data_IF_864518432472
#
_entry.id   IF_864518432472
#
_cell.length_a   1.000
_cell.length_b   1.000
_cell.length_c   1.000
_cell.angle_alpha   90.00
_cell.angle_beta   90.00
_cell.angle_gamma   90.00
#
_symmetry.space_group_name_H-M   'P 1'
#
loop_
_entity.id
_entity.type
_entity.pdbx_description
1 polymer ?
#
# COMPACT_ATOMS: atom_id res chain seq x y z
N UNK A 1 2.55 -11.70 -25.04
CA UNK A 1 1.67 -12.24 -25.58
C UNK A 1 0.46 -11.60 -25.94
N UNK A 2 0.29 -11.27 -27.15
CA UNK A 2 -0.80 -10.03 -27.86
C UNK A 2 -1.98 -10.76 -27.81
N UNK A 3 -3.27 -10.42 -27.36
CA UNK A 3 -4.29 -10.83 -27.60
C UNK A 3 -5.07 -10.79 -29.10
N UNK A 4 -4.87 -11.94 -29.53
CA UNK A 4 -5.53 -11.92 -30.79
C UNK A 4 -6.46 -11.15 -31.15
N UNK A 5 -6.39 -10.29 -32.12
CA UNK A 5 -7.76 -9.57 -32.78
C UNK A 5 -9.13 -10.19 -32.88
N UNK A 6 -9.38 -11.72 -32.75
CA UNK A 6 -10.26 -12.59 -32.57
C UNK A 6 -11.40 -12.10 -30.91
N UNK A 7 -10.62 -12.26 -30.05
CA UNK A 7 -10.60 -11.76 -28.92
C UNK A 7 -10.91 -10.10 -28.63
N UNK A 8 -10.58 -9.53 -29.21
CA UNK A 8 -11.12 -7.96 -29.15
C UNK A 8 -11.99 -7.49 -29.76
N UNK A 9 -12.67 -8.31 -31.12
CA UNK A 9 -14.11 -8.37 -31.82
C UNK A 9 -15.03 -9.14 -31.28
N UNK A 10 -15.06 -10.64 -30.25
CA UNK A 10 -15.35 -10.89 -29.30
C UNK A 10 -16.30 -10.18 -28.30
N UNK A 11 -15.07 -9.56 -27.73
CA UNK A 11 -15.61 -8.65 -25.98
C UNK A 11 -15.94 -6.74 -27.12
N UNK A 12 -16.15 -6.80 -27.91
CA UNK A 12 -17.33 -5.67 -28.46
C UNK A 12 -18.18 -6.31 -28.95
N UNK A 13 -18.80 -7.35 -29.38
CA UNK A 13 -19.56 -8.06 -30.13
C UNK A 13 -20.66 -8.41 -28.82
N UNK A 14 -20.04 -8.47 -27.79
CA UNK A 14 -20.50 -8.97 -26.17
C UNK A 14 -21.19 -8.05 -25.50
N UNK A 15 -20.02 -6.74 -25.66
CA UNK A 15 -20.50 -5.44 -25.15
C UNK A 15 -21.97 -4.72 -25.84
N UNK A 16 -21.79 -5.11 -27.23
CA UNK A 16 -22.70 -4.73 -28.34
C UNK A 16 -24.03 -5.93 -28.18
N UNK A 17 -23.85 -6.81 -27.88
CA UNK A 17 -25.25 -7.73 -27.77
C UNK A 17 -25.75 -7.34 -26.46
N UNK A 18 -25.16 -7.33 -25.01
CA UNK A 18 -26.06 -7.49 -23.90
C UNK A 18 -26.82 -6.62 -23.44
N UNK A 19 -26.94 -5.97 -23.96
CA UNK A 19 -27.54 -4.41 -24.07
C UNK A 19 -28.25 -3.90 -25.20
N UNK A 20 -28.44 -3.74 -26.34
CA UNK A 20 -29.15 -3.83 -27.15
C UNK A 20 -29.34 -2.45 -27.68
N UNK A 21 -28.14 -1.86 -27.17
CA UNK A 21 -27.96 0.30 -26.78
C UNK A 21 -27.36 0.39 -28.03
N UNK A 22 -26.34 -0.24 -29.18
CA UNK A 22 -25.36 0.72 -30.02
C UNK A 22 -25.63 -0.24 -30.89
N UNK A 23 -26.43 1.08 -31.60
CA UNK A 23 -26.25 0.48 -33.35
C UNK A 23 -24.88 0.39 -33.89
N UNK A 24 -25.41 -0.37 -35.37
CA UNK A 24 -23.78 -0.74 -36.35
C UNK A 24 -22.94 0.46 -36.28
N UNK A 25 -23.27 1.85 -36.53
CA UNK A 25 -22.05 2.88 -36.93
C UNK A 25 -21.29 3.07 -35.75
N UNK A 26 -21.98 3.12 -34.44
CA UNK A 26 -20.91 3.42 -33.11
C UNK A 26 -20.09 2.21 -33.05
N UNK A 27 -20.17 0.87 -33.41
CA UNK A 27 -19.61 -0.06 -32.63
C UNK A 27 -18.50 -0.15 -33.90
N UNK A 28 -18.74 0.18 -35.07
CA UNK A 28 -17.83 0.45 -36.08
C UNK A 28 -16.08 1.68 -35.79
N UNK A 29 -17.38 2.96 -35.20
CA UNK A 29 -16.27 4.10 -34.68
C UNK A 29 -15.40 3.75 -33.31
N UNK A 30 -16.00 3.02 -32.60
CA UNK A 30 -15.15 2.40 -31.60
C UNK A 30 -14.24 1.25 -32.06
N UNK A 31 -14.35 0.58 -32.93
CA UNK A 31 -12.88 -0.30 -33.25
C UNK A 31 -11.81 0.89 -34.22
N UNK A 32 -12.49 1.54 -34.80
CA UNK A 32 -11.43 2.36 -35.42
C UNK A 32 -10.71 3.52 -34.59
N UNK A 33 -11.38 3.98 -33.13
CA UNK A 33 -10.81 4.63 -32.18
C UNK A 33 -9.58 3.33 -31.42
N UNK A 34 -10.14 2.40 -31.30
CA UNK A 34 -9.14 1.31 -30.66
C UNK A 34 -8.03 1.16 -31.30
N UNK A 35 -8.09 1.61 -32.85
CA UNK A 35 -6.91 1.02 -33.69
C UNK A 35 -5.91 2.20 -33.88
N UNK A 36 -6.68 3.26 -33.66
CA UNK A 36 -6.53 4.61 -34.00
C UNK A 36 -5.08 4.67 -32.14
N UNK A 37 -5.63 4.59 -31.31
CA UNK A 37 -4.85 4.24 -29.84
C UNK A 37 -4.04 3.35 -30.09
N UNK A 38 -3.75 1.99 -30.62
CA UNK A 38 -2.69 1.25 -30.92
C UNK A 38 -1.64 1.85 -31.86
N UNK A 39 -1.91 2.66 -32.67
CA UNK A 39 -0.62 3.18 -33.52
C UNK A 39 -0.27 4.45 -32.88
N UNK A 40 -0.57 5.05 -31.48
CA UNK A 40 -0.34 5.98 -30.89
C UNK A 40 0.25 5.33 -29.79
N UNK A 41 0.76 4.20 -29.43
CA UNK A 41 1.30 4.04 -28.25
C UNK A 41 2.34 3.63 -28.64
N UNK A 42 3.30 3.61 -30.36
CA UNK A 42 4.65 3.67 -30.93
C UNK A 42 5.39 4.87 -31.19
N UNK A 43 4.59 6.09 -30.60
CA UNK A 43 5.16 7.10 -31.09
C UNK A 43 5.42 7.72 -29.67
N UNK A 44 6.12 8.19 -28.88
CA UNK A 44 6.68 9.15 -28.14
C UNK A 44 6.20 10.68 -27.64
N UNK A 45 5.79 10.89 -26.55
CA UNK A 45 5.59 12.41 -26.28
C UNK A 45 5.33 13.78 -27.69
N UNK A 46 4.65 14.17 -27.59
CA UNK A 46 4.85 15.50 -28.65
C UNK A 46 3.20 16.13 -28.60
N UNK A 47 3.97 17.48 -28.43
CA UNK A 47 2.25 18.40 -28.31
C UNK A 47 1.34 18.24 -29.76
N UNK A 48 0.33 17.70 -30.33
CA UNK A 48 -1.00 18.19 -30.96
C UNK A 48 -1.11 18.69 -31.79
N UNK A 49 -0.75 18.70 -32.95
CA UNK A 49 -1.50 19.83 -34.33
C UNK A 49 -2.04 18.92 -35.33
N UNK A 50 -3.10 18.59 -35.51
CA UNK A 50 -3.57 17.90 -36.68
C UNK A 50 -3.18 18.83 -38.44
N UNK A 51 -3.11 17.36 -39.26
CA UNK A 51 -2.36 17.95 -40.80
C UNK A 51 -3.47 19.23 -41.45
N UNK A 52 -4.44 19.58 -40.88
CA UNK A 52 -4.71 21.17 -41.17
C UNK A 52 -4.62 22.40 -40.84
N UNK A 53 -3.87 21.88 -39.67
CA UNK A 53 -2.97 22.93 -38.63
C UNK A 53 -4.32 23.93 -37.78
N UNK A 54 -5.68 23.47 -37.24
CA UNK A 54 -6.16 23.92 -36.01
C UNK A 54 -6.33 23.11 -34.80
N UNK A 55 -5.74 24.09 -33.83
CA UNK A 55 -6.06 23.64 -32.53
C UNK A 55 -7.02 22.68 -32.04
N UNK A 56 -7.02 22.18 -31.04
CA UNK A 56 -8.20 21.01 -30.50
C UNK A 56 -8.51 22.23 -29.76
N UNK A 57 -9.82 22.04 -29.61
CA UNK A 57 -10.66 22.49 -28.23
C UNK A 57 -10.80 22.06 -27.42
N UNK A 58 -11.37 22.76 -26.13
CA UNK A 58 -10.74 22.30 -24.46
C UNK A 58 -12.07 21.04 -24.55
N UNK A 59 -11.95 20.35 -23.63
CA UNK A 59 -12.98 19.48 -23.09
C UNK A 59 -14.23 19.89 -22.59
N UNK A 60 -14.18 21.28 -22.45
CA UNK A 60 -15.57 21.71 -22.33
C UNK A 60 -16.87 21.82 -23.50
N UNK A 61 -16.27 21.60 -24.64
CA UNK A 61 -17.76 21.72 -25.55
C UNK A 61 -17.86 20.19 -25.90
N UNK A 62 -17.76 19.62 -25.47
CA UNK A 62 -18.08 17.86 -25.43
C UNK A 62 -20.32 17.77 -25.24
N UNK A 63 -20.66 18.72 -25.25
CA UNK A 63 -22.14 18.83 -24.08
C UNK A 63 -23.21 18.78 -25.50
N UNK A 64 -23.12 18.99 -27.11
CA UNK A 64 -24.46 19.70 -27.44
C UNK A 64 -24.52 18.42 -28.84
N UNK A 65 -24.18 17.44 -29.04
CA UNK A 65 -24.75 16.73 -30.07
C UNK A 65 -25.25 15.90 -29.50
N UNK A 66 -25.15 14.92 -28.66
CA UNK A 66 -26.46 13.85 -27.81
C UNK A 66 -27.33 13.89 -27.09
N UNK A 67 -28.51 14.28 -27.48
CA UNK A 67 -29.65 14.43 -26.81
C UNK A 67 -29.63 13.59 -24.98
N UNK A 68 -28.94 13.10 -24.32
CA UNK A 68 -28.98 12.98 -23.27
C UNK A 68 -29.41 13.92 -22.18
N UNK A 69 -30.47 13.77 -21.56
CA UNK A 69 -30.71 14.92 -20.17
C UNK A 69 -29.37 14.01 -19.15
N UNK A 70 -28.57 15.55 -18.81
CA UNK A 70 -27.85 14.99 -17.30
C UNK A 70 -28.68 14.88 -16.58
N UNK A 71 -28.59 13.94 -15.61
CA UNK A 71 -28.75 13.71 -14.49
C UNK A 71 -27.53 14.91 -13.55
N UNK A 72 -27.85 15.88 -13.14
CA UNK A 72 -26.82 16.40 -12.02
C UNK A 72 -26.61 16.16 -10.81
N UNK A 73 -25.28 15.62 -10.81
CA UNK A 73 -24.86 15.53 -9.21
C UNK A 73 -24.22 16.65 -8.89
N UNK A 74 -24.58 17.79 -7.29
CA UNK A 74 -24.58 18.55 -7.51
C UNK A 74 -23.19 18.41 -7.17
N UNK A 75 -21.95 19.53 -7.90
CA UNK A 75 -20.73 19.51 -7.82
C UNK A 75 -20.44 20.50 -6.40
N UNK A 76 -20.21 20.05 -5.64
CA UNK A 76 -19.37 20.73 -4.58
C UNK A 76 -18.37 21.96 -5.25
N UNK A 77 -18.46 23.46 -4.90
CA UNK A 77 -18.09 24.07 -6.03
C UNK A 77 -16.85 24.89 -4.19
N UNK A 78 -16.07 24.17 -4.84
CA UNK A 78 -14.52 24.95 -4.20
C UNK A 78 -15.32 26.13 -4.69
N UNK A 79 -15.38 27.49 -3.47
CA UNK A 79 -15.48 28.67 -3.74
C UNK A 79 -13.64 29.13 -3.62
N UNK A 80 -12.59 29.15 -4.15
CA UNK A 80 -11.75 30.59 -4.68
C UNK A 80 -12.21 31.68 -4.61
N UNK A 81 -12.60 32.75 -3.93
CA UNK A 81 -12.48 34.10 -4.01
C UNK A 81 -11.68 34.54 -2.57
N UNK A 82 -10.64 35.50 -3.20
CA UNK A 82 -9.52 35.70 -2.25
C UNK A 82 -8.56 36.14 -2.90
N UNK A 83 -8.22 37.75 -3.33
CA UNK A 83 -6.93 38.39 -4.05
C UNK A 83 -6.22 38.64 -2.68
N UNK A 84 -4.80 38.21 -2.95
CA UNK A 84 -3.95 39.33 -2.43
C UNK A 84 -3.01 38.06 -1.23
N UNK A 85 -2.18 37.70 -1.51
CA UNK A 85 -1.11 37.02 -0.43
C UNK A 85 -0.75 36.05 -0.36
N UNK A 86 0.37 36.04 -1.46
CA UNK A 86 1.90 34.97 -1.89
C UNK A 86 2.43 34.37 -0.43
N UNK A 87 1.84 33.94 0.58
CA UNK A 87 1.70 32.88 1.58
C UNK A 87 0.63 31.66 2.42
N UNK A 88 0.96 30.49 1.94
CA UNK A 88 0.38 30.06 2.53
C UNK A 88 -0.38 28.56 1.84
N UNK A 89 0.55 27.61 1.17
CA UNK A 89 0.29 26.38 1.66
C UNK A 89 1.32 25.04 0.54
N UNK A 90 2.52 25.59 1.21
CA UNK A 90 3.50 24.42 1.51
C UNK A 90 2.61 23.48 2.33
N UNK A 91 2.06 22.54 1.56
CA UNK A 91 1.30 21.43 2.59
C UNK A 91 3.18 21.23 3.35
N UNK A 92 3.13 20.97 4.43
CA UNK A 92 4.24 20.46 5.22
C UNK A 92 4.31 19.03 4.60
N UNK A 93 5.79 19.01 4.13
CA UNK A 93 5.92 17.80 3.56
C UNK A 93 6.63 17.25 5.04
N UNK A 94 6.00 16.52 5.71
CA UNK A 94 5.89 15.72 7.39
C UNK A 94 6.76 14.84 6.45
N UNK A 95 7.85 14.34 6.61
CA UNK A 95 8.52 13.31 6.58
C UNK A 95 7.95 11.56 6.70
N UNK A 96 7.26 11.11 6.21
CA UNK A 96 6.59 9.72 7.12
C UNK A 96 7.53 8.85 7.40
N UNK A 97 7.05 8.66 8.79
CA UNK A 97 7.69 7.71 9.61
C UNK A 97 7.08 6.28 9.77
N UNK A 98 8.29 4.94 9.26
CA UNK A 98 8.43 3.96 9.58
C UNK A 98 8.66 2.98 10.79
N UNK A 99 7.88 2.44 11.45
CA UNK A 99 8.22 1.41 12.46
C UNK A 99 8.40 0.02 12.12
N UNK A 100 9.68 -0.05 12.15
CA UNK A 100 9.59 -1.72 12.26
C UNK A 100 9.83 -2.53 13.68
N UNK A 101 8.80 -3.58 14.18
CA UNK A 101 8.73 -4.66 15.18
C UNK A 101 9.48 -5.62 14.55
N UNK A 102 10.63 -5.89 15.37
CA UNK A 102 10.79 -7.02 15.25
C UNK A 102 10.90 -8.31 16.16
N UNK A 103 10.34 -9.13 15.54
CA UNK A 103 10.02 -10.08 16.81
C UNK A 103 10.45 -11.51 16.50
N UNK A 104 11.72 -11.21 16.23
CA UNK A 104 12.71 -12.32 16.82
C UNK A 104 12.33 -13.10 17.95
N UNK A 105 12.88 -14.39 18.12
CA UNK A 105 12.89 -14.35 19.74
C UNK A 105 14.12 -14.61 20.25
N UNK A 106 15.28 -14.06 19.70
CA UNK A 106 16.19 -13.84 20.17
C UNK A 106 16.53 -12.57 20.04
N UNK A 107 17.50 -11.87 21.45
CA UNK A 107 17.80 -10.79 21.87
C UNK A 107 18.57 -9.93 20.76
N UNK A 108 18.67 -8.75 20.97
CA UNK A 108 19.60 -8.13 20.10
C UNK A 108 20.98 -8.31 20.40
N UNK A 109 21.42 -9.09 21.65
CA UNK A 109 22.74 -9.73 21.51
C UNK A 109 23.46 -10.57 20.08
N UNK A 110 21.99 -10.92 19.77
CA UNK A 110 22.44 -12.00 19.00
C UNK A 110 21.77 -11.43 17.33
N UNK A 111 22.30 -11.68 16.48
CA UNK A 111 21.99 -11.45 14.89
C UNK A 111 20.64 -12.12 14.10
N UNK A 112 19.92 -11.68 13.61
CA UNK A 112 18.19 -12.01 13.53
C UNK A 112 17.85 -11.62 11.67
N UNK A 113 17.95 -12.71 11.19
CA UNK A 113 17.23 -12.99 9.73
C UNK A 113 16.41 -11.63 9.45
N UNK A 114 14.82 -11.70 10.42
CA UNK A 114 13.87 -11.12 10.33
C UNK A 114 14.00 -9.83 10.61
N UNK A 115 14.90 -9.24 11.67
CA UNK A 115 15.74 -7.99 11.58
C UNK A 115 16.38 -7.23 10.37
N UNK A 116 17.03 -8.12 9.69
CA UNK A 116 17.60 -8.01 8.25
C UNK A 116 16.78 -7.32 7.29
N UNK A 117 15.87 -8.30 6.99
CA UNK A 117 15.27 -7.98 6.22
C UNK A 117 14.06 -7.11 6.57
N UNK A 118 13.45 -6.45 8.30
CA UNK A 118 13.10 -5.65 8.17
C UNK A 118 13.79 -4.35 8.00
N UNK A 119 14.86 -4.28 8.13
CA UNK A 119 16.20 -3.02 8.15
C UNK A 119 16.01 -2.65 6.61
N UNK A 120 16.27 -3.45 5.89
CA UNK A 120 16.06 -3.66 3.94
C UNK A 120 14.64 -2.96 3.82
N UNK A 121 13.97 -3.45 4.54
CA UNK A 121 12.83 -2.82 3.80
C UNK A 121 12.63 -1.29 4.45
N UNK A 122 13.35 -0.69 5.57
CA UNK A 122 13.50 0.32 5.75
C UNK A 122 14.35 1.00 4.82
N UNK A 123 15.80 0.82 4.65
CA UNK A 123 15.93 1.30 3.37
C UNK A 123 15.82 1.24 2.00
N UNK A 124 14.82 0.54 1.29
CA UNK A 124 13.92 0.66 0.60
C UNK A 124 13.04 1.85 0.42
N UNK A 125 12.57 2.23 2.01
CA UNK A 125 11.44 3.01 2.08
C UNK A 125 12.46 4.76 2.47
N UNK A 126 13.53 4.43 2.37
CA UNK A 126 14.23 5.89 2.56
C UNK A 126 14.62 6.03 1.02
N UNK A 127 14.57 5.47 0.26
CA UNK A 127 14.53 6.10 -1.21
C UNK A 127 12.88 6.60 -1.74
N UNK A 128 12.10 6.61 -0.87
CA UNK A 128 10.78 7.45 -1.03
C UNK A 128 10.38 8.39 0.06
N UNK A 129 11.82 9.27 0.93
CA UNK A 129 11.84 10.05 1.80
C UNK A 129 11.02 9.45 2.99
N UNK A 130 11.22 8.38 3.51
CA UNK A 130 10.63 7.72 4.87
C UNK A 130 11.72 7.22 5.68
N UNK A 131 11.52 8.10 6.86
CA UNK A 131 12.64 7.59 7.93
C UNK A 131 12.06 6.41 8.93
N UNK A 132 13.00 5.93 9.16
CA UNK A 132 12.50 4.59 10.04
C UNK A 132 13.40 4.35 11.66
N UNK A 133 13.17 3.42 12.20
CA UNK A 133 13.70 2.74 13.26
C UNK A 133 12.86 1.58 13.69
N UNK A 134 13.86 0.64 13.65
CA UNK A 134 13.92 -0.56 14.27
C UNK A 134 13.27 -0.87 16.10
N UNK A 135 12.53 -1.69 16.22
CA UNK A 135 12.37 -1.68 18.00
C UNK A 135 12.56 -3.19 17.85
N UNK A 136 13.53 -4.06 18.47
CA UNK A 136 13.47 -5.32 19.05
C UNK A 136 12.59 -5.65 20.22
N UNK A 137 11.29 -6.24 19.94
CA UNK A 137 10.43 -6.39 20.75
C UNK A 137 10.78 -7.73 21.98
N UNK A 138 11.64 -8.71 21.88
CA UNK A 138 12.07 -9.30 22.63
C UNK A 138 12.88 -8.55 23.69
N UNK A 139 14.01 -7.65 23.57
CA UNK A 139 14.54 -6.62 24.22
C UNK A 139 13.41 -5.78 25.06
N UNK A 140 12.28 -5.11 25.00
CA UNK A 140 11.24 -4.07 25.31
C UNK A 140 10.68 -4.75 26.79
N UNK A 141 10.71 -5.98 27.13
CA UNK A 141 9.78 -6.79 28.51
C UNK A 141 8.07 -6.40 27.90
N UNK A 142 7.77 -6.48 26.69
CA UNK A 142 6.15 -6.39 26.35
C UNK A 142 5.85 -7.92 27.05
N UNK A 143 4.77 -7.37 28.47
CA UNK A 143 3.88 -8.10 28.57
C UNK A 143 2.82 -8.78 27.74
N UNK A 144 2.12 -9.91 28.39
CA UNK A 144 0.85 -10.64 27.81
C UNK A 144 -0.13 -9.76 28.02
N UNK A 145 -1.08 -9.45 27.39
CA UNK A 145 -1.95 -8.90 27.78
C UNK A 145 -2.92 -8.32 26.31
N UNK A 146 -3.96 -7.39 26.50
CA UNK A 146 -5.32 -6.96 25.67
C UNK A 146 -5.36 -5.22 25.86
N UNK A 147 -4.59 -4.70 27.02
CA UNK A 147 -5.44 -3.39 27.32
C UNK A 147 -3.66 -2.52 26.65
N UNK A 148 -3.91 -1.33 26.67
CA UNK A 148 -2.75 -0.52 26.79
C UNK A 148 -1.58 -0.61 27.15
N UNK A 149 -1.66 -0.79 28.59
CA UNK A 149 -0.56 -0.84 29.35
C UNK A 149 -0.98 -1.86 30.11
N UNK A 150 -0.47 -3.17 31.02
CA UNK A 150 -0.80 -3.95 32.02
C UNK A 150 0.07 -3.91 33.30
N UNK A 151 0.64 -2.50 33.31
CA UNK A 151 0.88 -2.23 34.71
C UNK A 151 2.72 -2.99 34.62
N UNK A 152 2.88 -2.80 35.78
CA UNK A 152 4.27 -3.46 36.81
C UNK A 152 5.18 -3.30 35.96
N UNK A 153 5.88 -2.30 34.80
CA UNK A 153 6.75 -2.33 34.06
C UNK A 153 7.08 -2.95 32.47
N UNK A 154 5.40 -2.75 32.42
CA UNK A 154 5.15 -3.32 30.56
C UNK A 154 5.74 -2.86 29.49
N UNK A 155 6.74 -3.09 28.81
CA UNK A 155 7.57 -2.17 27.99
C UNK A 155 6.37 -1.82 26.76
N UNK A 156 4.91 -2.37 26.68
CA UNK A 156 4.10 -1.91 25.49
C UNK A 156 3.86 -0.28 25.54
N UNK A 157 3.68 0.19 26.36
CA UNK A 157 2.87 1.85 26.21
C UNK A 157 3.97 2.69 25.42
N UNK A 158 5.39 2.65 25.73
CA UNK A 158 6.88 2.70 24.70
C UNK A 158 6.54 2.94 23.23
N UNK A 159 6.39 1.06 23.00
CA UNK A 159 6.13 1.24 22.18
C UNK A 159 5.21 1.46 20.95
N UNK A 160 3.50 1.16 21.55
CA UNK A 160 2.81 1.81 21.41
C UNK A 160 2.37 3.56 20.66
N UNK A 161 3.78 4.52 21.95
CA UNK A 161 3.73 5.74 21.32
C UNK A 161 4.33 5.39 20.35
N UNK A 162 5.39 5.02 19.83
CA UNK A 162 5.99 4.77 18.71
C UNK A 162 5.09 4.43 17.26
N UNK A 163 4.62 3.42 17.97
CA UNK A 163 3.70 3.17 16.67
C UNK A 163 2.58 4.47 16.10
N UNK A 164 1.92 5.25 17.20
CA UNK A 164 1.17 6.47 17.13
C UNK A 164 1.64 7.25 16.56
N UNK A 165 3.03 7.44 16.63
CA UNK A 165 4.01 8.35 15.74
C UNK A 165 4.44 8.30 14.30
N UNK A 166 4.56 6.94 13.99
CA UNK A 166 4.72 6.18 12.24
C UNK A 166 3.56 6.27 11.87
N UNK A 167 3.71 6.05 10.37
CA UNK A 167 2.73 6.11 9.24
C UNK A 167 2.46 4.98 8.76
N UNK A 168 3.72 3.77 8.91
CA UNK A 168 4.30 2.80 8.63
C UNK A 168 4.56 1.47 9.22
N UNK A 169 3.46 1.07 9.82
CA UNK A 169 3.99 -0.24 10.73
C UNK A 169 4.35 -1.67 9.64
N UNK A 170 5.54 -1.87 10.42
CA UNK A 170 6.25 -3.66 9.44
C UNK A 170 6.34 -4.34 10.49
N UNK A 171 5.67 -5.34 10.30
CA UNK A 171 5.97 -6.46 11.79
C UNK A 171 7.13 -7.57 10.74
N UNK A 172 8.13 -7.93 11.39
CA UNK A 172 9.43 -8.54 10.70
C UNK A 172 9.50 -9.41 11.56
N UNK A 173 9.19 -10.70 11.06
CA UNK A 173 8.39 -12.04 12.00
C UNK A 173 9.47 -13.11 11.22
N UNK A 174 9.95 -14.42 11.76
CA UNK A 174 10.87 -15.28 11.40
C UNK A 174 9.41 -16.38 11.72
N UNK A 175 9.29 -17.28 10.26
CA UNK A 175 8.40 -18.56 10.51
C UNK A 175 9.13 -19.09 11.59
N UNK A 176 8.27 -20.05 12.37
CA UNK A 176 8.50 -20.89 13.40
C UNK A 176 7.22 -21.80 13.11
N UNK A 177 7.60 -23.29 12.87
CA UNK A 177 6.07 -24.36 13.09
C UNK A 177 5.12 -23.75 11.87
N UNK A 178 5.58 -23.07 10.79
CA UNK A 178 4.61 -22.20 9.45
C UNK A 178 3.44 -21.45 10.09
N UNK A 179 3.59 -20.59 11.48
CA UNK A 179 3.46 -19.83 11.79
C UNK A 179 4.46 -18.91 12.20
N UNK A 180 3.73 -17.21 12.08
CA UNK A 180 4.62 -16.07 12.91
C UNK A 180 5.04 -16.54 14.34
N UNK A 181 6.19 -15.89 14.41
CA UNK A 181 6.81 -16.35 15.84
C UNK A 181 6.13 -15.84 17.12
N UNK A 182 5.83 -16.38 17.99
CA UNK A 182 4.82 -15.78 19.55
C UNK A 182 5.30 -14.39 19.76
N UNK A 183 6.73 -14.32 19.77
CA UNK A 183 6.61 -12.30 19.52
C UNK A 183 5.58 -11.40 18.73
N UNK A 184 5.34 -12.37 17.53
CA UNK A 184 4.71 -11.65 16.82
C UNK A 184 3.27 -11.98 16.91
N UNK A 185 2.79 -12.77 17.75
CA UNK A 185 1.74 -13.04 18.03
C UNK A 185 1.14 -12.38 19.63
N UNK A 186 2.33 -11.91 20.48
CA UNK A 186 1.93 -11.46 21.32
C UNK A 186 1.90 -9.87 20.83
N UNK A 187 2.52 -9.03 19.62
CA UNK A 187 2.19 -8.03 19.23
C UNK A 187 1.15 -7.61 18.82
N UNK A 188 0.21 -8.75 17.97
CA UNK A 188 -0.83 -8.57 17.29
C UNK A 188 -1.88 -8.86 18.43
N UNK A 189 -1.65 -9.36 19.82
CA UNK A 189 -2.43 -9.28 21.16
C UNK A 189 -2.43 -8.12 22.00
N UNK A 190 -1.53 -7.73 21.56
CA UNK A 190 -1.06 -5.84 22.22
C UNK A 190 -1.75 -5.56 21.39
N UNK A 191 -1.76 -5.14 19.91
CA UNK A 191 -2.38 -4.37 18.94
C UNK A 191 -4.11 -4.16 19.52
N UNK A 192 -4.89 -5.56 19.97
CA UNK A 192 -6.14 -5.44 20.34
C UNK A 192 -6.29 -4.30 20.81
N UNK A 193 -5.93 -4.42 22.17
CA UNK A 193 -6.14 -2.92 22.94
C UNK A 193 -6.88 -1.79 21.90
N UNK A 194 -6.27 -1.31 21.15
CA UNK A 194 -6.36 -0.23 20.05
C UNK A 194 -8.02 -0.37 19.72
N UNK A 195 -9.05 -1.33 19.54
CA UNK A 195 -10.14 -1.78 18.90
C UNK A 195 -11.03 -1.00 20.18
N UNK A 196 -10.34 -0.53 21.12
CA UNK A 196 -11.35 0.32 21.92
C UNK A 196 -10.51 1.68 22.42
N UNK A 197 -9.73 2.39 21.51
CA UNK A 197 -8.85 3.48 21.51
C UNK A 197 -9.43 3.96 20.68
N UNK A 198 -9.69 5.40 20.25
CA UNK A 198 -10.05 6.36 19.05
C UNK A 198 -8.75 7.59 19.30
N UNK A 199 -8.98 8.32 17.80
CA UNK A 199 -8.58 9.76 17.53
C UNK A 199 -9.00 10.70 18.23
N UNK A 200 -8.47 11.94 17.82
CA UNK A 200 -8.81 13.42 18.41
C UNK A 200 -10.47 13.37 17.41
N UNK A 201 -10.70 12.52 16.66
CA UNK A 201 -12.14 12.80 15.65
C UNK A 201 -12.71 11.25 15.66
N UNK A 202 -12.52 11.16 17.09
CA UNK A 202 -13.29 9.64 17.43
C UNK A 202 -13.42 8.58 16.11
N UNK A 203 -12.67 8.41 15.39
CA UNK A 203 -11.86 6.99 14.75
C UNK A 203 -11.48 6.17 15.30
N UNK A 204 -11.17 5.37 14.92
CA UNK A 204 -10.10 4.14 15.56
C UNK A 204 -8.72 4.61 15.56
N UNK A 205 -8.07 4.73 16.21
CA UNK A 205 -6.43 5.10 16.75
C UNK A 205 -5.93 4.60 15.62
N UNK A 206 -5.49 3.46 14.93
CA UNK A 206 -4.84 3.38 13.74
C UNK A 206 -5.09 3.60 12.56
N UNK A 207 -6.83 3.91 12.31
CA UNK A 207 -6.56 4.61 10.99
C UNK A 207 -5.81 5.70 10.32
N UNK A 208 -5.58 5.44 9.24
CA UNK A 208 -4.87 6.30 8.21
C UNK A 208 -3.43 5.89 7.95
N UNK A 209 -3.39 4.83 8.84
CA UNK A 209 -1.65 4.00 8.72
C UNK A 209 -1.51 2.87 7.67
N UNK A 210 -0.60 2.57 7.40
CA UNK A 210 -0.39 1.82 6.59
C UNK A 210 0.19 0.24 7.18
N UNK A 211 -0.22 -0.44 6.83
CA UNK A 211 0.55 -2.15 7.73
C UNK A 211 1.32 -2.96 6.77
N UNK A 212 2.74 -3.11 6.75
CA UNK A 212 3.22 -4.42 5.82
C UNK A 212 4.00 -4.87 6.33
N UNK A 213 4.28 -6.43 5.92
CA UNK A 213 5.22 -7.65 6.67
C UNK A 213 6.27 -8.19 5.72
N UNK A 214 7.32 -8.28 6.60
CA UNK A 214 8.88 -8.93 6.33
C UNK A 214 8.60 -10.65 6.90
N UNK A 215 8.60 -11.40 6.20
CA UNK A 215 9.16 -12.75 6.68
C UNK A 215 10.40 -13.47 6.25
N UNK A 216 10.94 -13.85 6.84
CA UNK A 216 12.24 -15.22 6.92
C UNK A 216 11.79 -16.17 7.34
N UNK A 217 11.76 -17.31 6.75
CA UNK A 217 12.02 -18.56 7.10
C UNK A 217 12.93 -19.69 6.66
N UNK A 218 13.38 -20.83 7.32
CA UNK A 218 14.20 -21.39 6.22
C UNK A 218 13.36 -22.64 5.41
N UNK A 219 12.27 -22.67 5.32
CA UNK A 219 11.42 -23.36 4.62
C UNK A 219 9.56 -22.33 5.04
N UNK A 220 9.04 -23.48 3.95
CA UNK A 220 7.77 -22.90 3.52
C UNK A 220 7.15 -21.68 4.64
N UNK A 221 6.43 -21.42 4.56
CA UNK A 221 4.78 -20.63 5.42
C UNK A 221 4.84 -19.26 5.19
N UNK A 222 5.84 -18.03 4.24
CA UNK A 222 5.58 -17.27 4.27
C UNK A 222 4.29 -16.67 3.88
N UNK A 223 3.91 -17.01 2.54
CA UNK A 223 2.17 -16.45 2.80
C UNK A 223 1.00 -16.62 4.20
N UNK A 224 0.79 -18.08 4.66
CA UNK A 224 0.19 -18.30 5.68
C UNK A 224 0.31 -17.13 6.74
N UNK A 225 1.59 -17.31 6.92
CA UNK A 225 1.88 -15.69 8.18
C UNK A 225 1.67 -14.63 7.87
N UNK A 226 1.88 -14.33 6.45
CA UNK A 226 1.29 -13.33 6.01
C UNK A 226 -0.37 -12.56 5.66
N UNK A 227 -0.77 -13.56 5.62
CA UNK A 227 -2.40 -13.79 6.26
C UNK A 227 -2.56 -13.92 7.61
N UNK A 228 -2.24 -14.08 8.30
CA UNK A 228 -2.63 -14.06 9.71
C UNK A 228 -2.21 -12.42 10.37
N UNK A 229 -0.66 -12.15 9.85
CA UNK A 229 -0.76 -10.76 10.24
C UNK A 229 -1.08 -10.02 9.87
N UNK A 230 -2.10 -10.22 8.17
CA UNK A 230 -2.62 -9.03 7.25
C UNK A 230 -3.79 -8.45 8.02
N UNK A 231 -4.62 -9.87 8.60
CA UNK A 231 -5.79 -10.15 8.85
C UNK A 231 -6.14 -9.59 10.52
N UNK A 232 -5.03 -9.53 10.83
CA UNK A 232 -5.26 -8.36 12.40
C UNK A 232 -4.87 -7.10 12.45
N UNK A 233 -3.92 -6.92 11.61
CA UNK A 233 -3.61 -5.56 11.35
C UNK A 233 -4.48 -4.39 10.02
N UNK A 234 -5.64 -5.77 9.73
CA UNK A 234 -6.49 -4.96 9.06
C UNK A 234 -7.58 -4.76 10.52
N UNK A 235 -8.11 -5.66 11.03
CA UNK A 235 -9.21 -5.35 12.07
C UNK A 235 -8.73 -4.65 13.12
N UNK A 236 -7.55 -3.94 13.60
CA UNK A 236 -6.95 -2.62 14.55
C UNK A 236 -6.97 -1.67 13.55
N UNK A 237 -7.14 -1.54 12.23
CA UNK A 237 -7.63 -0.20 11.30
C UNK A 237 -6.33 -0.08 10.29
N UNK A 238 -5.14 -1.09 10.49
CA UNK A 238 -4.04 -0.52 8.99
C UNK A 238 -4.89 -0.81 7.84
N UNK A 239 -4.59 0.13 6.79
CA UNK A 239 -4.74 -0.16 5.50
C UNK A 239 -3.53 -0.95 4.95
N UNK A 240 -3.94 -1.59 3.78
CA UNK A 240 -2.91 -2.92 3.69
C UNK A 240 -2.43 -2.60 2.12
N UNK A 241 -1.08 -2.38 1.72
CA UNK A 241 -1.08 -2.03 -0.05
C UNK A 241 -1.06 -2.85 -0.59
N UNK A 242 -1.09 -2.90 -2.06
CA UNK A 242 -0.61 -4.27 -2.58
C UNK A 242 0.81 -4.59 -2.46
N UNK A 243 1.42 -5.57 -2.65
CA UNK A 243 2.22 -6.08 -2.66
C UNK A 243 2.76 -5.70 -1.25
N UNK A 244 1.98 -5.44 -0.22
CA UNK A 244 2.54 -5.24 1.16
C UNK A 244 3.04 -6.10 1.87
N UNK A 245 4.11 -7.31 0.97
CA UNK A 245 4.31 -8.67 1.95
C UNK A 245 5.82 -8.59 1.17
N UNK A 246 6.86 -8.33 1.67
CA UNK A 246 8.00 -9.40 1.21
C UNK A 246 8.29 -10.16 2.27
N UNK A 247 9.43 -11.36 1.41
CA UNK A 247 9.57 -12.29 2.02
C UNK A 247 10.90 -13.27 1.80
N UNK A 248 11.40 -14.20 2.72
CA UNK A 248 12.67 -15.29 2.73
C UNK A 248 12.20 -16.36 2.89
N UNK A 249 12.18 -17.80 1.54
CA UNK A 249 12.24 -19.00 2.36
C UNK A 249 13.23 -19.77 1.91
N UNK A 250 13.59 -20.38 2.32
CA UNK A 250 15.02 -21.84 1.68
C UNK A 250 14.08 -22.78 0.95
N UNK A 251 14.93 -23.30 0.59
CA UNK A 251 14.52 -24.77 -0.18
C UNK A 251 14.09 -25.68 0.91
N UNK A 252 13.33 -26.99 0.90
CA UNK A 252 12.66 -27.66 1.61
C UNK A 252 13.88 -28.13 2.27
N UNK A 253 14.12 -28.71 3.42
CA UNK A 253 15.00 -29.35 4.15
C UNK A 253 16.17 -29.06 4.09
N UNK A 254 16.69 -27.22 3.49
CA UNK A 254 17.58 -26.74 3.53
C UNK A 254 18.19 -26.09 4.90
N UNK A 255 19.57 -26.10 4.87
CA UNK A 255 20.20 -24.91 6.11
C UNK A 255 20.38 -23.48 5.73
N UNK A 256 20.12 -22.96 4.35
CA UNK A 256 20.70 -21.82 4.77
C UNK A 256 19.58 -20.83 5.17
N UNK A 257 20.85 -19.93 5.78
CA UNK A 257 20.00 -18.81 7.23
C UNK A 257 19.99 -17.65 5.76
N UNK A 258 18.81 -16.94 5.70
CA UNK A 258 18.76 -15.45 5.01
C UNK A 258 20.01 -14.39 5.50
N UNK A 259 21.03 -14.60 6.41
CA UNK A 259 21.61 -13.47 6.68
C UNK A 259 22.91 -14.23 5.82
N UNK A 260 22.91 -15.37 5.17
CA UNK A 260 24.05 -15.84 4.70
C UNK A 260 24.08 -15.49 3.11
N UNK A 261 22.82 -15.55 2.68
CA UNK A 261 21.58 -15.52 1.44
C UNK A 261 21.53 -14.39 0.98
N UNK A 262 21.53 -13.52 1.69
CA UNK A 262 20.79 -12.05 1.47
C UNK A 262 19.51 -11.79 0.48
N UNK A 263 19.32 -10.81 0.48
CA UNK A 263 18.73 -10.30 -0.93
C UNK A 263 18.64 -9.94 -1.95
N UNK A 264 18.37 -11.67 -2.58
CA UNK A 264 18.73 -11.70 -4.48
C UNK A 264 17.91 -10.47 -4.89
N UNK A 265 18.55 -9.78 -6.07
CA UNK A 265 18.32 -8.95 -6.25
C UNK A 265 16.44 -9.08 -7.25
N UNK A 266 16.13 -10.37 -7.60
CA UNK A 266 15.18 -10.58 -8.87
C UNK A 266 14.08 -11.46 -7.64
N UNK A 267 14.27 -11.14 -6.87
CA UNK A 267 13.14 -12.08 -6.01
C UNK A 267 13.10 -11.43 -4.67
N UNK A 268 12.69 -11.53 -3.41
CA UNK A 268 12.69 -11.02 -2.33
C UNK A 268 13.60 -9.27 -2.23
N UNK A 269 14.71 -8.82 -3.14
CA UNK A 269 14.60 -7.32 -2.99
C UNK A 269 14.06 -6.85 -4.15
N UNK A 270 13.40 -7.27 -5.23
CA UNK A 270 12.68 -6.57 -5.70
C UNK A 270 11.10 -6.45 -5.37
N UNK A 271 10.96 -7.16 -4.41
CA UNK A 271 9.46 -7.34 -3.39
C UNK A 271 9.86 -6.68 -2.58
N UNK A 272 10.90 -6.32 -1.66
CA UNK A 272 11.02 -5.41 -0.81
C UNK A 272 10.93 -3.26 -1.49
N UNK A 273 11.58 -3.69 -2.77
CA UNK A 273 11.58 -2.51 -3.51
C UNK A 273 9.48 -2.20 -3.92
N UNK A 274 9.35 -3.04 -3.90
CA UNK A 274 7.59 -2.57 -4.70
C UNK A 274 6.65 -2.88 -3.36
N UNK A 275 6.97 -3.31 -2.48
CA UNK A 275 6.07 -2.69 -1.11
C UNK A 275 6.51 -1.49 -0.55
N UNK A 276 8.21 -1.40 -0.67
CA UNK A 276 8.51 0.50 -0.20
C UNK A 276 7.46 0.89 -1.01
N UNK A 277 7.87 1.25 -2.00
CA UNK A 277 6.85 2.20 -3.29
C UNK A 277 5.43 2.14 -3.06
N UNK A 278 5.11 1.08 -2.53
CA UNK A 278 3.88 1.17 -2.59
C UNK A 278 2.88 2.03 -0.97
N UNK A 279 3.69 1.08 -0.30
CA UNK A 279 3.30 1.83 0.96
C UNK A 279 3.53 3.10 0.69
N UNK A 280 4.58 3.93 1.16
CA UNK A 280 5.00 5.15 0.55
C UNK A 280 3.74 5.94 0.00
N UNK A 281 3.92 5.39 -1.41
CA UNK A 281 2.29 5.67 -2.04
C UNK A 281 1.11 5.81 -1.40
N UNK A 282 0.68 4.63 -0.98
CA UNK A 282 -0.43 4.11 0.27
C UNK A 282 -0.22 5.70 1.43
N UNK A 283 0.68 5.79 2.35
CA UNK A 283 0.59 6.00 3.25
C UNK A 283 0.44 7.99 3.06
N UNK A 284 1.46 8.30 2.12
CA UNK A 284 0.77 9.91 1.51
C UNK A 284 -0.60 10.32 1.01
N UNK A 285 -1.31 8.93 0.32
CA UNK A 285 -2.68 9.22 0.23
C UNK A 285 -3.70 9.31 1.51
N UNK A 286 -3.41 8.35 2.24
CA UNK A 286 -4.20 8.49 3.26
C UNK A 286 -3.79 9.82 4.59
N UNK A 287 -2.54 10.11 4.60
CA UNK A 287 -1.90 11.27 5.14
C UNK A 287 -2.69 12.78 4.64
N UNK A 288 -2.96 12.83 2.83
CA UNK A 288 -3.66 13.40 2.20
C UNK A 288 -5.47 13.57 1.80
N UNK A 289 -5.73 11.94 2.13
CA UNK A 289 -7.21 11.68 2.47
C UNK A 289 -7.20 10.70 3.04
N UNK A 290 -7.69 11.24 4.60
CA UNK A 290 -8.02 10.73 5.52
C UNK A 290 -9.25 9.29 5.41
N UNK A 291 -9.82 8.91 5.65
CA UNK A 291 -10.63 8.02 6.06
C UNK A 291 -12.18 8.97 6.41
N UNK A 292 -13.02 8.61 5.95
CA UNK A 292 -13.75 9.43 7.12
C UNK A 292 -14.59 9.22 8.39
N UNK A 293 -14.64 10.29 9.37
CA UNK A 293 -15.32 9.69 10.24
C UNK A 293 -16.75 9.01 9.88
N UNK A 294 -17.35 7.45 10.83
CA UNK A 294 -18.04 6.79 10.57
C UNK A 294 -19.27 6.90 11.53
#
# INVERSE_FOLDING_TARGET
MLADDEAIATAVALLAGAHGLIGPDAAVRALELARACRDEVEVGFGCCRDTTGRRFLRGDQWGAAAGVRRLTVPAHRAVCAGRGGASGCMADSQTLRALVLGCSLKSTSQQSSSELLGREVLDALADHDVDGEVLRVADLGVKFGVSTDEGDGDGWPAVREKILAAQILVIATPIWMGQPSSVAKMVLERLDAELAETDDRGRPSMYDKVGVVAVVGNEDGAHHVSAEVFQALNDVGFSIPAGGVTYWVGEAMGSEDYQDAGPKPDTTGTTTKTLAANAAHLARLLAATPYPAS
#
